data_IF_227379364623
#
_entry.id   IF_227379364623
#
_cell.length_a   1.000
_cell.length_b   1.000
_cell.length_c   1.000
_cell.angle_alpha   90.00
_cell.angle_beta   90.00
_cell.angle_gamma   90.00
#
_symmetry.space_group_name_H-M   'P 1'
#
loop_
_entity.id
_entity.type
_entity.pdbx_description
1 polymer ?
#
# COMPACT_ATOMS: atom_id res chain seq x y z
N UNK A 1 -2.28 -3.10 -0.13
CA UNK A 1 -2.11 -4.20 1.08
C UNK A 1 -3.77 -4.14 1.55
N UNK A 2 -4.98 -4.99 2.31
CA UNK A 2 -5.56 -4.50 2.90
C UNK A 2 -6.57 -5.57 3.54
N UNK A 3 -7.09 -4.95 5.03
CA UNK A 3 -7.48 -5.33 5.71
C UNK A 3 -9.35 -6.62 4.96
N UNK A 4 -9.24 -6.05 4.44
CA UNK A 4 -10.66 -6.75 3.68
C UNK A 4 -9.75 -8.36 2.98
N UNK A 5 -11.34 -9.39 3.07
CA UNK A 5 -11.07 -10.59 3.14
C UNK A 5 -10.55 -10.74 1.34
N UNK A 6 -9.69 -11.18 1.07
CA UNK A 6 -9.29 -11.64 -0.55
C UNK A 6 -10.12 -11.33 -1.82
N UNK A 7 -11.41 -11.94 -1.39
CA UNK A 7 -12.59 -12.70 -2.60
C UNK A 7 -13.29 -10.99 -2.55
N UNK A 8 -13.78 -10.60 -1.39
CA UNK A 8 -14.31 -9.25 -1.54
C UNK A 8 -13.40 -8.00 -1.80
N UNK A 9 -11.90 -8.28 -1.60
CA UNK A 9 -10.86 -7.27 -1.76
C UNK A 9 -11.15 -7.23 -3.44
N UNK A 10 -10.69 -8.14 -3.87
CA UNK A 10 -11.14 -8.53 -5.51
C UNK A 10 -12.16 -8.09 -6.20
N UNK A 11 -13.29 -8.39 -5.69
CA UNK A 11 -14.45 -7.93 -6.12
C UNK A 11 -14.42 -6.04 -5.67
N UNK A 12 -14.16 -5.44 -4.91
CA UNK A 12 -13.65 -4.21 -4.85
C UNK A 12 -12.40 -3.22 -6.01
N UNK A 13 -11.70 -4.14 -6.18
CA UNK A 13 -10.93 -3.69 -7.07
C UNK A 13 -11.17 -3.57 -8.34
N UNK A 14 -11.58 -4.90 -8.84
CA UNK A 14 -12.59 -4.49 -10.46
C UNK A 14 -13.71 -3.55 -10.21
N UNK A 15 -14.86 -3.49 -9.08
CA UNK A 15 -15.48 -2.25 -9.51
C UNK A 15 -15.28 -1.23 -9.19
N UNK A 16 -14.30 -1.16 -8.39
CA UNK A 16 -13.48 0.46 -8.82
C UNK A 16 -12.64 0.71 -9.82
N UNK A 17 -12.96 -0.27 -11.02
CA UNK A 17 -11.53 0.20 -12.55
C UNK A 17 -10.57 0.10 -11.64
N UNK A 18 -10.11 -0.59 -10.50
CA UNK A 18 -8.29 -0.55 -10.64
C UNK A 18 -8.01 -1.75 -11.16
N UNK A 19 -8.49 -2.71 -11.80
CA UNK A 19 -8.19 -4.10 -11.95
C UNK A 19 -7.18 -3.99 -13.35
N UNK A 20 -6.82 -2.98 -13.90
CA UNK A 20 -5.77 -2.46 -15.37
C UNK A 20 -4.67 -2.23 -14.22
N UNK A 21 -4.64 -1.45 -13.15
CA UNK A 21 -3.33 -0.81 -12.01
C UNK A 21 -2.95 -2.24 -11.25
N UNK A 22 -3.25 -2.60 -10.72
CA UNK A 22 -3.13 -3.90 -10.06
C UNK A 22 -3.50 -5.17 -10.09
N UNK A 23 -2.01 -5.54 -10.81
CA UNK A 23 -1.87 -7.18 -10.84
C UNK A 23 -2.46 -8.20 -10.31
N UNK A 24 -2.87 -9.51 -10.05
CA UNK A 24 -3.76 -10.23 -8.94
C UNK A 24 -2.87 -10.43 -8.34
N UNK A 25 -1.77 -10.95 -8.53
CA UNK A 25 -0.60 -11.42 -7.48
C UNK A 25 0.07 -10.22 -6.61
N UNK A 26 -0.47 -9.43 -6.61
CA UNK A 26 0.17 -7.86 -6.23
C UNK A 26 -1.40 -7.26 -5.04
N UNK A 27 -1.89 -8.21 -4.70
CA UNK A 27 -2.93 -7.79 -3.87
C UNK A 27 -2.74 -8.30 -3.03
N UNK A 28 -2.59 -8.10 -1.16
CA UNK A 28 -2.59 -8.82 -0.05
C UNK A 28 -3.32 -8.39 0.60
N UNK A 29 -4.22 -9.64 0.91
CA UNK A 29 -5.29 -9.47 2.19
C UNK A 29 -4.52 -9.61 3.69
N UNK A 30 -5.00 -8.67 4.82
CA UNK A 30 -4.17 -8.60 5.85
C UNK A 30 -5.19 -9.11 6.88
N UNK A 31 -6.60 -9.49 6.59
CA UNK A 31 -7.35 -9.88 7.21
C UNK A 31 -7.09 -10.97 8.80
N UNK A 32 -6.31 -11.59 8.27
CA UNK A 32 -5.88 -12.62 9.53
C UNK A 32 -4.29 -12.54 9.90
N UNK A 33 -3.27 -11.47 9.26
CA UNK A 33 -2.08 -11.98 9.60
C UNK A 33 -1.80 -11.00 10.03
N UNK A 34 -2.60 -9.32 9.86
CA UNK A 34 -2.20 -8.17 9.54
C UNK A 34 -1.07 -7.46 8.50
N UNK A 35 -1.25 -5.93 8.93
CA UNK A 35 -0.50 -5.50 7.84
C UNK A 35 0.87 -5.42 7.56
N UNK A 36 1.95 -5.90 8.67
CA UNK A 36 2.97 -5.56 9.72
C UNK A 36 3.10 -7.08 8.62
N UNK A 37 2.79 -8.37 8.72
CA UNK A 37 3.21 -9.30 8.12
C UNK A 37 2.76 -9.12 6.57
N UNK A 38 2.07 -8.79 5.80
CA UNK A 38 2.17 -8.36 4.44
C UNK A 38 3.64 -7.93 4.21
N UNK A 39 3.78 -6.38 4.80
CA UNK A 39 5.02 -5.90 4.53
C UNK A 39 6.11 -6.39 4.42
N UNK A 40 6.13 -7.67 5.66
CA UNK A 40 7.09 -8.95 5.39
C UNK A 40 7.73 -9.48 4.25
N UNK A 41 6.54 -9.70 3.98
CA UNK A 41 6.31 -10.66 2.64
C UNK A 41 6.13 -10.13 1.76
N UNK A 42 6.20 -8.73 1.45
CA UNK A 42 6.59 -7.79 -0.11
C UNK A 42 7.92 -7.28 0.02
N UNK A 43 8.81 -7.42 1.38
CA UNK A 43 10.23 -7.18 1.42
C UNK A 43 10.88 -8.68 1.18
N UNK A 44 10.04 -9.56 1.58
CA UNK A 44 11.09 -10.82 1.29
C UNK A 44 10.83 -11.08 -0.18
N UNK A 45 9.95 -10.49 -0.98
CA UNK A 45 9.50 -10.80 -2.56
C UNK A 45 10.44 -10.06 -3.44
N UNK A 46 10.79 -8.27 -3.03
CA UNK A 46 10.90 -7.70 -3.95
C UNK A 46 12.53 -7.22 -3.72
N UNK A 47 13.30 -8.02 -2.27
CA UNK A 47 14.13 -7.61 -1.77
C UNK A 47 14.62 -6.61 -1.04
N UNK A 48 16.00 -6.27 -0.60
CA UNK A 48 16.45 -4.81 -0.03
C UNK A 48 16.88 -4.07 -0.88
N UNK A 49 17.09 -3.97 -2.05
CA UNK A 49 17.93 -3.06 -2.66
C UNK A 49 16.60 -2.25 -3.49
N UNK A 50 15.70 -2.21 -3.14
CA UNK A 50 14.50 -0.77 -3.70
C UNK A 50 13.88 -0.17 -2.21
N UNK A 51 13.48 0.80 -2.70
CA UNK A 51 12.49 1.67 -1.70
C UNK A 51 11.21 1.44 -1.78
N UNK A 52 10.90 1.37 -0.62
CA UNK A 52 9.23 0.77 -0.04
C UNK A 52 8.98 2.42 0.50
N UNK A 53 7.91 2.98 -0.53
CA UNK A 53 6.67 3.61 0.23
C UNK A 53 5.51 3.30 0.56
N UNK A 54 5.17 3.10 1.94
CA UNK A 54 3.97 3.18 2.75
C UNK A 54 2.77 4.16 2.17
N UNK A 55 1.84 4.32 1.58
CA UNK A 55 0.46 5.20 1.73
C UNK A 55 -0.87 4.61 1.93
N UNK A 56 -1.29 5.74 2.78
CA UNK A 56 -2.65 4.94 3.52
C UNK A 56 -3.04 5.79 4.40
N UNK A 57 -3.95 5.72 5.00
CA UNK A 57 -4.94 7.16 5.81
C UNK A 57 -5.21 6.35 7.48
N UNK A 58 -5.01 5.05 7.74
CA UNK A 58 -4.84 4.32 9.32
C UNK A 58 -3.63 4.15 9.53
N UNK A 59 -3.21 4.43 10.75
CA UNK A 59 -2.80 4.25 11.90
C UNK A 59 -1.93 2.91 12.01
N UNK A 60 -2.27 1.24 11.43
CA UNK A 60 -1.72 0.41 11.20
C UNK A 60 -0.83 0.19 10.30
N UNK A 61 -1.05 0.59 9.12
CA UNK A 61 -0.10 1.00 7.82
C UNK A 61 1.64 1.96 8.03
N UNK A 62 0.96 2.59 9.09
CA UNK A 62 2.00 3.97 9.79
C UNK A 62 2.59 3.09 10.74
N UNK A 63 2.42 2.40 11.72
CA UNK A 63 3.25 1.73 12.62
C UNK A 63 3.52 1.03 11.56
N UNK A 64 3.49 -0.07 10.84
CA UNK A 64 4.09 -1.18 10.27
C UNK A 64 5.21 -0.54 9.13
N UNK A 65 5.09 0.64 8.46
CA UNK A 65 5.66 1.07 8.18
C UNK A 65 7.18 1.86 9.12
N UNK A 66 6.85 2.22 10.04
CA UNK A 66 8.08 2.78 10.92
C UNK A 66 8.79 1.62 11.17
N UNK A 67 8.11 0.46 11.91
CA UNK A 67 8.74 -0.80 11.84
C UNK A 67 9.74 -1.34 11.14
N UNK A 68 9.13 -0.95 9.98
CA UNK A 68 10.49 -1.48 8.70
C UNK A 68 11.29 -0.19 8.32
N UNK A 69 11.30 1.16 8.50
CA UNK A 69 11.58 2.11 8.31
C UNK A 69 11.44 2.41 6.89
N UNK A 70 10.02 2.05 6.97
CA UNK A 70 9.74 2.53 5.43
C UNK A 70 9.00 3.91 5.59
N UNK A 71 9.53 4.85 4.34
CA UNK A 71 8.77 5.99 4.00
C UNK A 71 7.23 6.10 4.06
N UNK A 72 6.00 7.05 5.04
CA UNK A 72 5.20 6.63 5.06
C UNK A 72 4.44 8.28 4.60
N UNK A 73 3.37 7.92 3.85
CA UNK A 73 2.63 9.13 2.75
C UNK A 73 1.36 8.88 3.74
N UNK A 74 1.05 9.90 4.50
CA UNK A 74 -0.44 9.84 4.90
C UNK A 74 -1.14 10.40 4.46
N UNK A 75 -2.45 9.53 4.04
CA UNK A 75 -3.33 10.75 3.25
C UNK A 75 -4.78 10.69 3.81
N UNK A 76 -5.09 12.12 4.02
CA UNK A 76 -5.92 12.43 5.05
C UNK A 76 -7.13 13.35 4.62
N UNK A 77 -6.75 13.54 3.40
CA UNK A 77 -8.18 14.76 2.45
C UNK A 77 -7.06 14.58 1.20
N UNK A 78 -8.47 14.90 0.42
CA UNK A 78 -8.17 15.26 -1.11
C UNK A 78 -6.53 15.93 -1.72
N UNK A 79 -6.57 16.93 -0.63
CA UNK A 79 -5.09 17.65 -1.00
C UNK A 79 -3.77 16.45 -0.73
N UNK A 80 -3.96 16.02 0.22
CA UNK A 80 -2.57 14.56 0.13
C UNK A 80 -2.70 14.06 -1.10
N UNK A 81 -3.58 13.72 -1.79
CA UNK A 81 -3.42 12.95 -2.75
C UNK A 81 -3.04 13.98 -3.89
N UNK A 82 -3.30 15.15 -4.22
CA UNK A 82 -2.95 15.99 -4.50
C UNK A 82 -0.92 16.54 -4.74
N UNK A 83 -0.94 16.04 -3.46
CA UNK A 83 0.55 16.66 -3.65
C UNK A 83 1.44 15.08 -3.63
N UNK A 84 0.82 14.01 -3.62
CA UNK A 84 1.18 12.76 -3.91
C UNK A 84 1.77 12.88 -5.62
N UNK A 85 0.30 13.03 -5.96
CA UNK A 85 0.80 13.46 -7.64
C UNK A 85 2.04 14.20 -8.06
N UNK A 86 1.98 15.42 -7.40
CA UNK A 86 2.68 16.52 -7.88
C UNK A 86 4.34 15.92 -7.53
N UNK A 87 4.33 15.05 -6.45
CA UNK A 87 5.73 14.83 -6.31
C UNK A 87 6.21 13.59 -6.98
N UNK A 88 4.69 12.45 -7.60
CA UNK A 88 5.71 11.92 -8.69
C UNK A 88 6.03 12.00 -9.94
N UNK A 89 5.03 13.17 -9.90
CA UNK A 89 5.85 14.11 -11.50
C UNK A 89 6.81 14.98 -11.68
N UNK A 90 7.39 15.51 -10.45
CA UNK A 90 8.72 15.66 -10.19
C UNK A 90 9.66 14.70 -10.15
N UNK A 91 9.36 13.08 -9.72
CA UNK A 91 10.31 12.24 -9.27
C UNK A 91 10.96 12.29 -7.62
N UNK A 92 10.14 12.71 -7.36
CA UNK A 92 10.27 12.77 -5.58
C UNK A 92 10.61 11.84 -4.65
N UNK A 93 9.42 10.71 -5.33
CA UNK A 93 9.49 9.72 -4.74
C UNK A 93 10.04 8.19 -5.61
#
# INVERSE_FOLDING_TARGET
VTTTQLIPALAKVLLYGLGIVFPIENIYSATKIGKESCFERIIQRFGRKVVYVVIGDGVEEEQGAKKHAMPFWRISSHSDLMALHHALELEYL
#
